data_IF_171955689793
#
_entry.id   IF_171955689793
#
_cell.length_a   1.000
_cell.length_b   1.000
_cell.length_c   1.000
_cell.angle_alpha   90.00
_cell.angle_beta   90.00
_cell.angle_gamma   90.00
#
_symmetry.space_group_name_H-M   'P 1'
#
loop_
_entity.id
_entity.type
_entity.pdbx_description
1 polymer ?
#
# COMPACT_ATOMS: atom_id res chain seq x y z
N UNK A 1 -8.78 -0.09 5.27
CA UNK A 1 -7.42 0.25 4.72
C UNK A 1 -7.55 1.78 4.43
N UNK A 2 -8.54 2.13 3.78
CA UNK A 2 -8.80 3.90 3.52
C UNK A 2 -7.78 4.77 4.67
N UNK A 3 -8.31 4.62 5.98
CA UNK A 3 -8.30 5.53 7.15
C UNK A 3 -6.84 5.07 7.16
N UNK A 4 -5.99 3.66 7.38
CA UNK A 4 -4.49 3.56 7.22
C UNK A 4 -3.52 4.27 5.83
N UNK A 5 -4.39 4.24 4.94
CA UNK A 5 -2.75 5.33 4.10
C UNK A 5 -3.51 6.37 3.93
N UNK A 6 -4.89 7.10 4.22
CA UNK A 6 -4.80 8.63 4.43
C UNK A 6 -4.21 9.45 5.91
N UNK A 7 -4.01 8.54 6.42
CA UNK A 7 -3.61 8.87 7.93
C UNK A 7 -2.57 9.09 7.99
N UNK A 8 -1.57 7.84 7.78
CA UNK A 8 0.02 7.12 7.76
C UNK A 8 0.31 7.84 6.51
N UNK A 9 -0.25 7.94 5.45
CA UNK A 9 0.24 8.63 4.06
C UNK A 9 0.20 9.76 3.44
N UNK A 10 -1.26 10.06 4.21
CA UNK A 10 -1.60 11.40 3.65
C UNK A 10 -2.82 11.09 2.20
N UNK A 11 -3.08 9.78 1.90
CA UNK A 11 -2.91 9.64 0.64
C UNK A 11 -4.25 10.57 0.30
N UNK A 12 -4.91 10.96 -0.44
CA UNK A 12 -6.30 11.78 -0.79
C UNK A 12 -7.58 10.30 -1.13
N UNK A 13 -8.27 10.38 -0.91
CA UNK A 13 -9.21 9.50 -1.05
C UNK A 13 -10.25 10.79 -2.39
N UNK A 14 -10.11 10.12 -3.54
CA UNK A 14 -11.17 10.77 -4.73
C UNK A 14 -12.55 10.22 -5.04
N UNK A 15 -12.53 8.53 -5.92
CA UNK A 15 -13.63 8.28 -6.16
C UNK A 15 -14.00 7.07 -5.25
N UNK A 16 -15.44 6.82 -4.75
CA UNK A 16 -15.43 5.87 -3.81
C UNK A 16 -16.69 5.24 -4.16
N UNK A 17 -16.64 3.78 -4.91
CA UNK A 17 -17.92 2.95 -4.79
C UNK A 17 -17.96 1.86 -4.08
N UNK A 18 -19.60 2.28 -3.03
CA UNK A 18 -19.66 1.58 -2.03
C UNK A 18 -19.98 -0.07 -2.44
N UNK A 19 -20.30 -0.19 -3.47
CA UNK A 19 -21.05 -1.77 -3.86
C UNK A 19 -21.16 -1.70 -5.14
N UNK A 20 -20.31 -2.92 -6.16
CA UNK A 20 -20.65 -2.84 -7.62
C UNK A 20 -20.74 -4.26 -7.70
N UNK A 21 -21.39 -4.60 -8.34
CA UNK A 21 -21.71 -6.30 -9.05
C UNK A 21 -22.22 -6.43 -10.20
N UNK A 22 -23.04 -7.28 -10.55
CA UNK A 22 -23.71 -7.20 -11.76
C UNK A 22 -22.76 -8.24 -12.72
N UNK A 23 -23.12 -8.83 -14.05
CA UNK A 23 -22.31 -9.90 -15.15
C UNK A 23 -20.88 -9.43 -15.56
N UNK A 24 -20.69 -7.82 -15.90
CA UNK A 24 -19.77 -7.34 -15.80
C UNK A 24 -18.70 -7.19 -15.42
N UNK A 25 -18.83 -7.41 -13.61
CA UNK A 25 -18.14 -7.77 -12.55
C UNK A 25 -17.19 -8.97 -12.52
N UNK A 26 -18.24 -9.93 -12.83
CA UNK A 26 -17.58 -11.56 -12.76
C UNK A 26 -16.80 -11.15 -14.01
N UNK A 27 -16.95 -10.79 -15.61
CA UNK A 27 -17.05 -10.80 -16.73
C UNK A 27 -15.39 -10.43 -16.80
N UNK A 28 -15.05 -8.88 -16.32
CA UNK A 28 -13.95 -8.40 -16.08
C UNK A 28 -12.81 -8.94 -15.04
N UNK A 29 -13.41 -9.68 -13.90
CA UNK A 29 -12.55 -10.34 -13.40
C UNK A 29 -12.68 -11.63 -12.66
N UNK A 30 -13.18 -12.03 -13.46
CA UNK A 30 -13.57 -14.02 -14.01
C UNK A 30 -13.36 -14.46 -12.50
N UNK A 31 -14.53 -14.11 -11.38
CA UNK A 31 -15.41 -14.08 -10.63
C UNK A 31 -16.53 -14.15 -10.39
N UNK A 32 -16.66 -15.56 -10.33
CA UNK A 32 -18.51 -15.72 -10.12
C UNK A 32 -18.78 -14.95 -9.07
N UNK A 33 -20.06 -14.25 -9.33
CA UNK A 33 -20.86 -13.75 -8.03
C UNK A 33 -19.95 -12.45 -7.55
N UNK A 34 -18.88 -11.98 -8.51
CA UNK A 34 -17.92 -10.97 -7.45
C UNK A 34 -18.52 -9.72 -7.09
N UNK A 35 -18.91 -9.21 -5.80
CA UNK A 35 -19.59 -8.32 -5.44
C UNK A 35 -18.22 -7.66 -4.37
N UNK A 36 -17.91 -6.08 -4.79
CA UNK A 36 -16.70 -5.06 -4.95
C UNK A 36 -16.97 -3.77 -4.22
N UNK A 37 -16.50 -3.32 -3.54
CA UNK A 37 -16.39 -2.11 -3.29
C UNK A 37 -14.61 -1.52 -3.73
N UNK A 38 -14.61 -0.29 -4.07
CA UNK A 38 -13.33 -0.03 -4.09
C UNK A 38 -13.40 1.77 -3.86
N UNK A 39 -12.20 2.47 -3.56
CA UNK A 39 -11.79 3.43 -3.44
C UNK A 39 -10.47 3.92 -4.04
N UNK A 40 -10.34 5.22 -5.10
CA UNK A 40 -9.41 5.51 -5.24
C UNK A 40 -8.52 6.32 -4.57
N UNK A 41 -7.30 6.14 -4.43
CA UNK A 41 -6.50 7.21 -3.47
C UNK A 41 -5.19 7.89 -3.88
N UNK A 42 -5.38 8.78 -4.10
CA UNK A 42 -4.52 9.96 -4.68
C UNK A 42 -3.03 9.93 -4.07
N UNK A 43 -1.66 9.34 -4.47
CA UNK A 43 -0.29 10.03 -3.97
C UNK A 43 -0.31 11.23 -3.73
N UNK A 44 0.18 11.60 -2.03
CA UNK A 44 0.96 12.54 -1.87
C UNK A 44 1.99 13.31 -2.58
N UNK A 45 2.53 14.90 -3.08
CA UNK A 45 3.35 15.35 -3.39
C UNK A 45 3.51 15.27 -5.44
N UNK A 46 2.46 14.57 -5.84
CA UNK A 46 2.43 14.73 -7.51
C UNK A 46 1.11 15.70 -7.98
N UNK A 47 0.31 16.50 -6.83
CA UNK A 47 -0.08 17.43 -7.73
C UNK A 47 -1.70 16.65 -7.84
N UNK A 48 -2.87 17.56 -8.83
CA UNK A 48 -3.79 17.09 -8.69
C UNK A 48 -4.24 15.50 -9.89
N UNK A 49 -3.18 15.30 -10.97
CA UNK A 49 -2.92 14.86 -11.73
C UNK A 49 -2.25 13.87 -11.13
N UNK A 50 -1.47 13.20 -10.02
CA UNK A 50 -1.14 12.55 -9.30
C UNK A 50 -1.04 10.99 -9.77
N UNK A 51 -0.32 10.10 -9.56
CA UNK A 51 -0.68 8.52 -9.14
C UNK A 51 -1.57 8.21 -8.58
N UNK A 52 -2.39 7.13 -8.70
CA UNK A 52 -3.38 6.45 -7.41
C UNK A 52 -3.38 5.36 -7.10
N UNK A 53 -3.27 4.81 -5.90
CA UNK A 53 -3.69 3.44 -5.70
C UNK A 53 -5.08 3.04 -5.39
N UNK A 54 -5.61 1.75 -6.32
CA UNK A 54 -7.34 1.62 -5.84
C UNK A 54 -6.86 0.70 -4.88
N UNK A 55 -7.96 0.53 -3.79
CA UNK A 55 -8.14 -0.40 -3.06
C UNK A 55 -9.30 -1.08 -3.17
N UNK A 56 -8.91 -2.20 -3.85
CA UNK A 56 -10.18 -3.04 -3.80
C UNK A 56 -10.89 -3.93 -2.86
N UNK A 57 -12.30 -3.93 -2.15
CA UNK A 57 -12.36 -5.20 -1.34
C UNK A 57 -13.76 -6.16 -1.72
N UNK A 58 -13.30 -7.54 -2.16
CA UNK A 58 -14.29 -8.08 -2.28
C UNK A 58 -14.96 -8.27 -1.25
N UNK A 59 -16.72 -8.73 -1.38
CA UNK A 59 -17.51 -8.53 -0.40
C UNK A 59 -17.66 -10.09 0.02
N UNK A 60 -17.02 -11.42 -0.52
CA UNK A 60 -17.13 -12.40 -0.51
C UNK A 60 -15.33 -12.45 -1.28
N UNK A 61 -14.43 -12.27 -0.40
CA UNK A 61 -13.04 -12.63 -0.75
C UNK A 61 -12.52 -14.06 -0.86
N UNK A 62 -11.64 -14.65 -1.54
CA UNK A 62 -11.41 -15.78 -1.41
C UNK A 62 -10.51 -15.79 -0.10
N UNK A 63 -9.54 -16.62 -0.25
CA UNK A 63 -8.19 -16.84 1.16
C UNK A 63 -7.36 -15.91 0.22
N UNK A 64 -6.22 -15.35 1.80
CA UNK A 64 -5.12 -14.89 1.84
C UNK A 64 -3.99 -15.36 1.46
N UNK A 65 -2.93 -15.15 1.02
CA UNK A 65 -1.92 -15.82 1.17
C UNK A 65 -0.48 -15.35 1.66
N UNK A 66 -0.08 -15.64 2.46
CA UNK A 66 1.19 -15.45 3.18
C UNK A 66 2.31 -14.27 2.02
N UNK A 67 2.28 -13.45 1.98
CA UNK A 67 3.61 -13.16 0.90
C UNK A 67 4.87 -12.25 2.03
N UNK A 68 6.26 -12.63 1.82
CA UNK A 68 7.48 -12.15 1.73
C UNK A 68 7.77 -11.81 1.18
N UNK A 69 9.13 -10.75 1.24
CA UNK A 69 10.19 -9.98 -0.15
C UNK A 69 10.19 -10.88 -0.58
N UNK A 70 10.69 -12.33 -0.81
CA UNK A 70 11.24 -13.01 -2.01
C UNK A 70 10.16 -13.94 -2.70
N UNK A 71 9.00 -13.46 -2.14
CA UNK A 71 8.13 -14.32 -2.88
C UNK A 71 8.17 -13.11 -4.53
N UNK A 72 7.56 -14.51 -5.36
CA UNK A 72 7.48 -14.03 -6.84
C UNK A 72 6.51 -13.40 -7.35
N UNK A 73 6.50 -12.04 -7.78
CA UNK A 73 5.13 -11.60 -8.33
C UNK A 73 5.06 -10.00 -7.64
N UNK A 74 4.38 -9.16 -7.54
CA UNK A 74 4.13 -8.44 -7.11
C UNK A 74 4.79 -7.99 -5.27
N UNK A 75 6.06 -7.36 -5.29
CA UNK A 75 6.57 -7.38 -4.12
C UNK A 75 5.71 -6.52 -3.07
N UNK A 76 5.82 -4.81 -3.83
CA UNK A 76 5.52 -3.69 -2.63
C UNK A 76 5.29 -2.56 -3.42
N UNK A 77 4.69 -1.56 -2.90
CA UNK A 77 4.80 -0.08 -2.88
C UNK A 77 5.71 0.42 -2.29
N UNK A 78 6.77 1.17 -2.78
CA UNK A 78 7.75 2.31 -1.99
C UNK A 78 7.10 4.04 -1.61
N UNK A 79 7.09 4.19 -0.41
CA UNK A 79 7.15 5.10 -0.03
C UNK A 79 8.33 6.31 -0.12
N UNK A 80 8.98 7.37 -0.34
CA UNK A 80 9.59 7.88 0.00
C UNK A 80 9.38 9.27 0.87
N UNK A 81 9.43 9.53 2.21
CA UNK A 81 9.35 9.76 3.40
C UNK A 81 10.60 10.41 3.81
N UNK A 82 10.25 11.67 4.96
CA UNK A 82 11.42 12.58 5.95
C UNK A 82 12.19 11.97 6.70
N UNK A 83 11.50 11.27 7.11
CA UNK A 83 12.21 9.94 8.46
C UNK A 83 11.42 9.10 8.30
N UNK A 84 12.13 8.05 8.09
CA UNK A 84 11.88 6.44 8.27
C UNK A 84 11.58 6.12 9.41
N UNK A 85 11.95 6.51 10.92
CA UNK A 85 11.81 5.83 11.94
C UNK A 85 10.36 6.59 12.39
N UNK A 86 10.05 8.05 12.28
CA UNK A 86 8.58 8.25 12.22
C UNK A 86 7.54 7.61 11.53
N UNK A 87 8.06 7.31 10.33
CA UNK A 87 6.85 6.86 9.20
C UNK A 87 6.43 5.29 9.82
N UNK A 88 7.58 4.91 10.09
CA UNK A 88 7.53 3.34 10.50
C UNK A 88 6.61 3.45 12.22
N UNK A 89 7.25 4.36 13.07
CA UNK A 89 6.30 4.42 14.38
C UNK A 89 4.81 4.32 13.55
N UNK A 90 4.27 5.48 12.66
CA UNK A 90 2.95 5.66 12.28
C UNK A 90 1.94 4.12 11.82
N UNK A 91 2.89 3.45 10.52
CA UNK A 91 2.79 2.48 10.23
C UNK A 91 2.25 1.47 11.81
N UNK A 92 3.24 1.21 12.67
CA UNK A 92 2.97 0.11 13.82
C UNK A 92 1.56 0.93 14.81
N UNK A 93 1.62 2.08 14.92
CA UNK A 93 0.42 2.42 15.52
C UNK A 93 -1.00 2.15 14.75
N UNK A 94 -0.70 2.95 13.37
CA UNK A 94 -1.69 2.52 13.05
C UNK A 94 -2.78 0.79 13.07
N UNK A 95 -1.73 0.09 13.38
CA UNK A 95 -2.07 -1.61 13.04
C UNK A 95 -1.11 -2.33 12.22
N UNK A 96 -0.23 -1.61 11.36
CA UNK A 96 0.93 -2.13 10.57
C UNK A 96 1.62 -2.91 10.99
N UNK A 97 2.81 -3.76 10.23
CA UNK A 97 3.72 -4.18 11.32
C UNK A 97 5.21 -3.90 10.60
N UNK A 98 6.00 -4.11 11.50
CA UNK A 98 7.57 -4.15 11.27
C UNK A 98 7.95 -5.21 10.51
N UNK A 99 8.46 -5.61 9.74
CA UNK A 99 9.29 -6.86 8.64
C UNK A 99 10.61 -6.85 8.99
N UNK A 100 11.32 -5.74 8.46
CA UNK A 100 12.97 -5.65 8.76
C UNK A 100 13.49 -4.74 9.85
N UNK A 101 14.58 -4.11 10.18
CA UNK A 101 15.18 -3.52 10.70
C UNK A 101 15.37 -1.90 9.84
N UNK A 102 15.41 -1.15 10.65
CA UNK A 102 15.75 0.36 9.78
C UNK A 102 17.02 0.38 9.78
N UNK A 103 17.68 0.36 8.42
CA UNK A 103 18.74 0.40 8.37
C UNK A 103 19.43 1.36 7.02
N UNK A 104 20.85 1.86 7.50
CA UNK A 104 21.42 3.21 6.70
C UNK A 104 22.56 2.49 5.51
N UNK A 105 22.61 2.04 4.52
CA UNK A 105 23.53 1.77 3.70
C UNK A 105 23.87 2.68 2.18
N UNK A 106 25.30 2.10 1.54
CA UNK A 106 25.67 3.14 0.77
C UNK A 106 24.81 2.33 -0.50
N UNK A 107 24.06 3.27 -1.37
CA UNK A 107 23.69 3.17 -2.61
C UNK A 107 24.44 3.29 -3.72
N UNK A 108 25.15 2.45 -4.84
CA UNK A 108 26.19 3.00 -5.85
C UNK A 108 25.99 4.39 -6.91
N UNK A 109 26.58 5.29 -6.56
CA UNK A 109 26.08 6.18 -7.73
C UNK A 109 24.57 6.97 -7.67
N UNK A 110 23.74 6.92 -5.65
CA UNK A 110 22.94 7.73 -5.52
C UNK A 110 23.00 8.12 -3.82
N UNK A 111 23.98 7.89 -3.40
CA UNK A 111 24.19 8.29 -1.79
C UNK A 111 23.67 7.75 -0.65
N UNK A 112 23.72 7.55 0.35
CA UNK A 112 22.60 6.75 1.43
C UNK A 112 20.99 7.11 1.80
N UNK A 113 20.92 5.61 1.51
CA UNK A 113 19.46 5.70 1.75
C UNK A 113 19.19 4.93 2.99
N UNK A 114 18.13 5.56 4.04
CA UNK A 114 18.03 4.80 5.05
C UNK A 114 16.05 4.07 4.52
N UNK A 115 16.38 3.16 4.98
CA UNK A 115 15.22 2.21 4.49
C UNK A 115 14.48 0.91 5.49
N UNK A 116 13.08 0.91 5.31
CA UNK A 116 12.53 -0.32 5.72
C UNK A 116 11.52 -0.95 5.42
N UNK A 117 11.55 -2.42 5.16
CA UNK A 117 10.03 -2.80 4.98
C UNK A 117 9.21 -3.15 6.35
N UNK A 118 7.94 -2.72 5.90
CA UNK A 118 6.89 -2.99 6.82
C UNK A 118 5.68 -3.36 6.25
N UNK A 119 4.79 -3.41 6.71
CA UNK A 119 3.23 -3.87 6.21
C UNK A 119 2.35 -3.02 6.74
N UNK A 120 1.20 -3.27 5.96
CA UNK A 120 0.11 -2.19 6.50
C UNK A 120 -0.68 -3.45 7.02
N UNK A 121 -1.93 -2.86 7.88
CA UNK A 121 -2.83 -4.04 8.41
C UNK A 121 -3.39 -5.20 7.98
N UNK A 122 -3.39 -5.40 6.75
CA UNK A 122 -3.90 -6.25 5.94
C UNK A 122 -2.59 -7.08 5.63
N UNK A 123 -1.23 -6.59 6.08
CA UNK A 123 0.05 -7.68 5.28
C UNK A 123 0.77 -7.24 4.17
N UNK A 124 -0.01 -6.31 3.73
CA UNK A 124 0.76 -6.11 2.14
C UNK A 124 1.88 -5.31 2.52
N UNK A 125 3.00 -5.64 2.08
CA UNK A 125 4.18 -5.25 2.14
C UNK A 125 5.17 -3.59 1.46
N UNK A 126 4.95 -2.81 2.58
CA UNK A 126 5.44 -1.20 1.96
C UNK A 126 6.72 -1.13 2.21
N UNK A 127 7.57 -0.70 1.58
CA UNK A 127 8.88 0.00 1.71
C UNK A 127 8.47 1.73 1.92
N UNK A 128 9.89 1.51 3.11
CA UNK A 128 9.64 3.60 3.35
C UNK A 128 11.16 3.55 3.18
N UNK A 129 11.15 4.75 2.80
CA UNK A 129 13.12 5.02 2.06
C UNK A 129 13.13 6.22 2.11
N UNK A 130 14.20 7.06 2.53
CA UNK A 130 14.70 8.41 2.26
C UNK A 130 16.15 8.13 2.26
N UNK A 131 16.48 9.10 1.22
CA UNK A 131 17.85 9.40 0.75
C UNK A 131 18.81 10.69 1.09
N UNK A 132 19.07 10.35 1.89
CA UNK A 132 20.34 11.71 2.51
C UNK A 132 21.66 12.34 2.04
#
# INVERSE_FOLDING_TARGET
MQAFYTEVFGCVPLREINHLTGTWIEEITSVAGAEIRYVHLRFPGFGADGPELELVQYLNPSRKFDITPDTYGFGHVSFGVADVHKALEAIVTAGGGRVGEVLTGDVPNRGRLTEVYATDPEGNIIELQCYN
#
